data_IF_336650463063
#
_entry.id   IF_336650463063
#
_cell.length_a   1.000
_cell.length_b   1.000
_cell.length_c   1.000
_cell.angle_alpha   90.00
_cell.angle_beta   90.00
_cell.angle_gamma   90.00
#
_symmetry.space_group_name_H-M   'P 1'
#
loop_
_entity.id
_entity.type
_entity.pdbx_description
1 polymer ?
#
# COMPACT_ATOMS: atom_id res chain seq x y z
N UNK A 1 -6.91 -24.28 -5.03
CA UNK A 1 -7.69 -23.90 -3.96
C UNK A 1 -8.79 -24.93 -4.02
N UNK A 2 -8.20 -25.93 -3.37
CA UNK A 2 -9.16 -27.17 -2.98
C UNK A 2 -10.55 -27.00 -2.30
N UNK A 3 -9.92 -26.12 -0.89
CA UNK A 3 -10.65 -25.64 0.21
C UNK A 3 -11.42 -24.97 0.07
N UNK A 4 -11.69 -23.73 -0.48
CA UNK A 4 -12.45 -22.35 -0.85
C UNK A 4 -13.25 -22.99 -1.46
N UNK A 5 -13.21 -23.50 -2.72
CA UNK A 5 -14.13 -23.84 -3.74
C UNK A 5 -15.30 -24.90 -3.42
N UNK A 6 -14.50 -25.94 -2.21
CA UNK A 6 -15.55 -26.95 -1.83
C UNK A 6 -16.24 -25.95 -0.38
N UNK A 7 -15.81 -24.72 0.37
CA UNK A 7 -17.04 -24.40 1.50
C UNK A 7 -17.87 -23.47 1.33
N UNK A 8 -18.08 -23.40 0.16
CA UNK A 8 -18.68 -21.91 -0.66
C UNK A 8 -18.50 -20.67 0.58
N UNK A 9 -17.68 -20.97 1.13
CA UNK A 9 -17.65 -20.16 1.78
C UNK A 9 -16.48 -18.15 1.08
N UNK A 10 -17.10 -17.01 0.89
CA UNK A 10 -16.99 -16.63 0.68
C UNK A 10 -15.92 -15.53 1.50
N UNK A 11 -14.36 -15.46 1.16
CA UNK A 11 -13.75 -14.40 1.69
C UNK A 11 -13.85 -12.93 1.59
N UNK A 12 -13.91 -12.71 2.54
CA UNK A 12 -13.86 -11.04 2.18
C UNK A 12 -12.87 -9.95 3.16
N UNK A 13 -12.10 -10.65 3.94
CA UNK A 13 -10.82 -10.32 4.51
C UNK A 13 -9.96 -11.29 4.56
N UNK A 14 -8.65 -10.83 3.80
CA UNK A 14 -7.59 -11.37 3.64
C UNK A 14 -6.00 -10.72 4.71
N UNK A 15 -5.70 -11.16 5.32
CA UNK A 15 -4.49 -10.14 5.81
C UNK A 15 -3.03 -11.16 6.01
N UNK A 16 -2.13 -10.77 5.31
CA UNK A 16 -0.76 -11.80 5.06
C UNK A 16 0.21 -10.52 5.95
N UNK A 17 0.66 -11.30 7.36
CA UNK A 17 1.49 -10.47 7.52
C UNK A 17 3.20 -10.38 7.54
N UNK A 18 3.81 -11.71 6.79
CA UNK A 18 4.87 -12.53 6.35
C UNK A 18 4.79 -12.97 4.97
N UNK A 19 5.64 -12.68 4.17
CA UNK A 19 4.81 -12.30 2.71
C UNK A 19 6.70 -12.60 2.09
N UNK A 20 7.17 -13.84 2.42
CA UNK A 20 8.25 -14.42 1.58
C UNK A 20 7.44 -15.31 0.54
N UNK A 21 6.48 -14.89 -0.70
CA UNK A 21 6.34 -15.11 -1.52
C UNK A 21 6.58 -14.34 -2.48
N UNK A 22 7.09 -15.60 -3.79
CA UNK A 22 7.10 -14.16 -5.32
C UNK A 22 5.84 -13.53 -5.37
N UNK A 23 6.14 -12.37 -6.01
CA UNK A 23 4.77 -11.68 -6.76
C UNK A 23 3.66 -12.01 -7.43
N UNK A 24 4.25 -12.71 -8.36
CA UNK A 24 3.27 -13.64 -9.01
C UNK A 24 2.54 -14.42 -8.66
N UNK A 25 2.64 -15.39 -7.17
CA UNK A 25 2.30 -15.93 -6.19
C UNK A 25 1.23 -15.21 -5.56
N UNK A 26 1.20 -13.94 -5.36
CA UNK A 26 0.48 -13.41 -4.38
C UNK A 26 -0.70 -12.73 -5.65
N UNK A 27 -0.83 -12.36 -6.65
CA UNK A 27 -1.14 -11.97 -8.16
C UNK A 27 -2.31 -13.09 -8.68
N UNK A 28 -1.42 -14.65 -8.16
CA UNK A 28 -2.40 -15.73 -8.16
C UNK A 28 -3.37 -15.92 -7.21
N UNK A 29 -3.19 -15.26 -6.12
CA UNK A 29 -4.09 -15.74 -5.10
C UNK A 29 -4.79 -15.07 -5.01
N UNK A 30 -4.93 -13.77 -5.08
CA UNK A 30 -5.79 -12.16 -5.08
C UNK A 30 -6.94 -12.16 -6.16
N UNK A 31 -6.15 -13.62 -7.92
CA UNK A 31 -7.41 -13.25 -8.58
C UNK A 31 -8.23 -14.16 -8.26
N UNK A 32 -8.00 -15.13 -7.44
CA UNK A 32 -8.97 -16.43 -7.11
C UNK A 32 -9.41 -15.84 -6.05
N UNK A 33 -10.13 -14.81 -5.41
CA UNK A 33 -10.57 -13.88 -4.53
C UNK A 33 -11.53 -13.28 -4.87
N UNK A 34 -12.14 -12.91 -5.89
CA UNK A 34 -13.02 -11.77 -6.30
C UNK A 34 -14.11 -11.25 -5.40
N UNK A 35 -14.44 -11.68 -4.64
CA UNK A 35 -15.04 -11.29 -2.99
C UNK A 35 -14.49 -10.65 -1.92
N UNK A 36 -13.57 -10.31 -2.42
CA UNK A 36 -12.46 -10.18 -1.39
C UNK A 36 -12.53 -8.43 -1.33
N UNK A 37 -13.36 -7.99 0.33
CA UNK A 37 -13.51 -6.58 0.23
C UNK A 37 -12.38 -5.90 1.01
N UNK A 38 -11.38 -6.26 1.80
CA UNK A 38 -10.28 -6.20 2.89
C UNK A 38 -9.06 -6.80 2.39
N UNK A 39 -8.05 -6.10 1.79
CA UNK A 39 -6.80 -6.83 1.70
C UNK A 39 -5.68 -6.01 2.35
N UNK A 40 -5.02 -6.63 3.42
CA UNK A 40 -3.96 -6.17 3.90
C UNK A 40 -2.75 -7.00 4.39
N UNK A 41 -1.96 -6.28 3.60
CA UNK A 41 -0.43 -6.78 3.60
C UNK A 41 0.59 -6.00 3.47
N UNK A 42 1.43 -7.15 4.64
CA UNK A 42 2.34 -6.36 5.83
C UNK A 42 3.35 -7.43 5.10
N UNK A 43 4.90 -6.43 5.12
CA UNK A 43 6.00 -6.95 4.15
C UNK A 43 7.50 -6.36 5.40
N UNK A 44 7.08 -6.45 6.35
CA UNK A 44 7.75 -5.86 7.30
C UNK A 44 8.78 -6.72 7.86
N UNK A 45 9.00 -8.20 7.92
CA UNK A 45 9.71 -9.10 8.31
C UNK A 45 10.68 -9.34 6.53
N UNK A 46 10.68 -9.37 5.94
CA UNK A 46 11.06 -9.46 4.75
C UNK A 46 11.94 -8.26 4.25
N UNK A 47 13.35 -8.89 4.00
CA UNK A 47 14.14 -7.94 3.11
C UNK A 47 14.23 -7.10 2.30
N UNK A 48 14.10 -6.12 1.95
CA UNK A 48 14.17 -4.97 1.07
C UNK A 48 14.08 -5.15 -0.51
N UNK A 49 14.73 -6.15 -0.77
CA UNK A 49 15.03 -6.33 -2.11
C UNK A 49 14.49 -8.18 -2.24
N UNK A 50 13.75 -8.73 -1.12
CA UNK A 50 12.82 -9.25 -1.70
C UNK A 50 11.50 -9.19 -1.46
N UNK A 51 10.79 -8.33 -0.79
CA UNK A 51 9.20 -7.81 -0.87
C UNK A 51 8.17 -8.26 -1.99
N UNK A 52 7.24 -8.63 -2.09
CA UNK A 52 6.34 -9.14 -3.02
C UNK A 52 5.54 -7.82 -3.51
N UNK A 53 5.38 -6.82 -2.86
CA UNK A 53 4.56 -5.74 -3.42
C UNK A 53 5.46 -4.66 -4.33
N UNK A 54 5.77 -5.66 -5.66
CA UNK A 54 6.05 -5.09 -6.94
C UNK A 54 5.49 -3.77 -8.05
N UNK A 55 5.92 -3.18 -9.08
CA UNK A 55 5.04 -2.62 -9.27
C UNK A 55 4.00 -3.26 -10.39
N UNK A 56 4.24 -4.67 -10.58
CA UNK A 56 3.52 -5.36 -11.18
C UNK A 56 2.13 -5.66 -10.19
N UNK A 57 2.84 -6.36 -9.39
CA UNK A 57 1.34 -6.09 -7.94
C UNK A 57 0.44 -4.77 -8.23
N UNK A 58 0.81 -3.75 -7.88
CA UNK A 58 -0.29 -2.69 -8.14
C UNK A 58 -0.84 -2.61 -9.37
N UNK A 59 0.00 -2.59 -10.22
CA UNK A 59 -0.83 -2.93 -11.71
C UNK A 59 -1.61 -3.84 -11.87
N UNK A 60 -1.11 -4.89 -11.35
CA UNK A 60 -2.38 -6.09 -11.15
C UNK A 60 -3.88 -5.33 -10.48
N UNK A 61 -3.72 -4.34 -9.64
CA UNK A 61 -4.82 -4.10 -8.28
C UNK A 61 -5.47 -3.02 -9.61
N UNK A 62 -4.79 -2.29 -10.43
CA UNK A 62 -5.54 -1.19 -11.14
C UNK A 62 -7.20 -1.97 -12.15
N UNK A 63 -7.88 -1.29 -12.24
CA UNK A 63 -9.02 -1.31 -13.22
C UNK A 63 -8.86 -1.23 -14.39
N UNK A 64 -8.74 -2.30 -15.61
CA UNK A 64 -9.07 -2.13 -16.86
C UNK A 64 -10.29 -2.34 -17.36
N UNK A 65 -9.86 -1.81 -18.89
CA UNK A 65 -11.28 -2.29 -19.36
C UNK A 65 -11.39 -3.73 -19.49
N UNK A 66 -10.94 -4.73 -19.10
CA UNK A 66 -11.26 -6.30 -19.28
C UNK A 66 -11.53 -6.53 -17.74
N UNK A 67 -11.57 -5.54 -16.72
CA UNK A 67 -11.73 -5.77 -15.66
C UNK A 67 -10.69 -5.88 -14.42
N UNK A 68 -10.71 -5.93 -12.89
CA UNK A 68 -10.42 -5.91 -12.14
C UNK A 68 -10.09 -7.75 -10.92
N UNK A 69 -8.97 -7.61 -11.38
CA UNK A 69 -8.48 -9.20 -10.35
C UNK A 69 -9.41 -9.22 -8.99
N UNK A 70 -9.63 -7.72 -8.31
CA UNK A 70 -10.12 -7.48 -7.13
C UNK A 70 -11.47 -7.11 -7.23
N UNK A 71 -12.66 -6.82 -8.11
CA UNK A 71 -13.98 -6.28 -8.26
C UNK A 71 -14.51 -5.41 -6.89
N UNK A 72 -14.31 -6.45 -5.61
CA UNK A 72 -15.07 -5.96 -4.65
C UNK A 72 -14.26 -5.35 -3.70
N UNK A 73 -13.08 -4.58 -4.02
CA UNK A 73 -11.79 -4.41 -3.20
C UNK A 73 -12.68 -2.74 -2.78
N UNK A 74 -12.80 -2.94 -1.27
CA UNK A 74 -13.64 -1.56 -0.36
C UNK A 74 -11.85 -1.37 0.63
N UNK A 75 -11.09 -1.73 1.15
CA UNK A 75 -10.10 -1.63 1.72
C UNK A 75 -8.64 -2.33 1.71
N UNK A 76 -7.44 -1.63 1.28
CA UNK A 76 -6.76 -1.58 0.98
C UNK A 76 -5.79 -0.86 1.65
N UNK A 77 -4.46 -2.58 2.59
CA UNK A 77 -3.77 -2.01 3.63
C UNK A 77 -2.18 -2.50 3.23
N UNK A 78 -1.93 -1.81 3.04
CA UNK A 78 -0.13 -2.25 2.37
C UNK A 78 0.85 -1.34 3.50
N UNK A 79 2.03 -2.58 4.12
CA UNK A 79 3.33 -2.19 4.75
C UNK A 79 4.48 -2.96 4.03
N UNK A 80 4.89 -1.51 3.53
CA UNK A 80 5.91 -2.08 3.25
C UNK A 80 7.74 -1.46 2.89
N UNK A 81 8.37 -2.66 3.25
CA UNK A 81 9.68 -2.46 3.37
C UNK A 81 10.02 -2.28 2.06
N UNK A 82 9.70 -2.60 0.58
CA UNK A 82 10.45 -2.13 -0.06
C UNK A 82 10.70 -1.04 -0.54
N UNK A 83 11.80 -0.71 -1.45
CA UNK A 83 12.16 0.73 -1.77
C UNK A 83 12.25 0.79 -3.33
N UNK A 84 11.41 -0.17 -4.29
CA UNK A 84 11.53 -0.06 -5.51
C UNK A 84 10.80 0.61 -6.42
N UNK A 85 9.45 0.21 -6.07
CA UNK A 85 7.98 0.56 -6.53
C UNK A 85 7.10 2.23 -7.14
N UNK A 86 7.03 2.08 -7.98
CA UNK A 86 7.09 3.88 -8.67
C UNK A 86 5.46 4.55 -7.88
N UNK A 87 5.78 5.58 -7.36
CA UNK A 87 4.63 6.31 -5.93
C UNK A 87 3.53 6.58 -7.42
N UNK A 88 3.69 6.61 -9.06
CA UNK A 88 2.70 7.19 -9.42
C UNK A 88 1.43 5.81 -9.64
N UNK A 89 2.04 4.90 -10.19
CA UNK A 89 1.59 3.77 -10.15
C UNK A 89 0.61 3.28 -9.17
N UNK A 90 0.79 3.82 -7.67
CA UNK A 90 0.48 3.41 -6.92
C UNK A 90 -1.03 4.41 -6.77
N UNK A 91 -0.82 5.66 -7.26
CA UNK A 91 -1.52 6.79 -7.28
C UNK A 91 -2.49 6.94 -8.34
N UNK A 92 -2.26 6.25 -9.64
CA UNK A 92 -2.97 5.89 -10.56
C UNK A 92 -3.73 4.51 -10.67
N UNK A 93 -3.52 3.63 -9.70
CA UNK A 93 -4.18 2.52 -9.26
C UNK A 93 -5.19 2.86 -8.34
N UNK A 94 -5.40 4.05 -7.69
CA UNK A 94 -5.98 4.39 -6.23
C UNK A 94 -7.08 5.38 -6.92
N UNK A 95 -6.77 5.80 -7.81
CA UNK A 95 -7.81 6.68 -9.08
C UNK A 95 -8.40 5.94 -9.67
N UNK A 96 -7.86 5.14 -10.25
CA UNK A 96 -8.78 3.81 -11.59
C UNK A 96 -9.49 3.33 -10.83
N UNK A 97 -9.60 2.80 -9.37
CA UNK A 97 -10.43 2.60 -8.77
C UNK A 97 -11.93 3.60 -7.83
N UNK A 98 -11.27 4.44 -7.80
CA UNK A 98 -12.22 5.59 -7.57
C UNK A 98 -12.85 6.22 -8.21
N UNK A 99 -12.46 6.63 -9.53
CA UNK A 99 -13.32 7.21 -10.49
C UNK A 99 -14.54 6.68 -11.47
N UNK A 100 -14.08 5.20 -11.34
CA UNK A 100 -14.96 3.93 -12.47
C UNK A 100 -16.10 3.78 -11.69
N UNK A 101 -16.32 3.97 -10.33
CA UNK A 101 -17.50 3.86 -9.48
C UNK A 101 -18.54 4.99 -10.06
N UNK A 102 -17.57 5.84 -10.15
CA UNK A 102 -18.65 7.44 -10.53
C UNK A 102 -19.34 7.37 -11.96
N UNK A 103 -18.84 6.54 -13.07
CA UNK A 103 -19.00 6.80 -14.44
C UNK A 103 -20.37 6.29 -14.71
N UNK A 104 -20.79 5.17 -13.99
CA UNK A 104 -21.85 5.00 -14.29
C UNK A 104 -23.55 4.78 -13.86
N UNK A 105 -24.45 5.38 -14.14
CA UNK A 105 -25.69 5.63 -13.49
C UNK A 105 -26.67 4.48 -14.00
N UNK A 106 -26.46 2.84 -15.03
CA UNK A 106 -27.05 2.64 -15.78
C UNK A 106 -26.55 0.83 -15.93
N UNK A 107 -25.54 0.59 -15.07
CA UNK A 107 -24.65 -0.63 -15.03
C UNK A 107 -24.59 -0.86 -13.35
N UNK A 108 -24.88 -1.34 -12.85
CA UNK A 108 -24.52 -2.14 -11.67
C UNK A 108 -23.02 -2.24 -11.71
N UNK A 109 -22.24 -1.64 -10.96
CA UNK A 109 -20.57 -1.41 -11.25
C UNK A 109 -20.36 -3.28 -10.70
N UNK A 110 -19.28 -3.78 -11.84
CA UNK A 110 -18.78 -4.44 -11.63
C UNK A 110 -17.60 -4.82 -10.63
N UNK A 111 -16.86 -3.22 -10.31
CA UNK A 111 -16.01 -3.36 -9.30
C UNK A 111 -16.69 -2.19 -8.43
N UNK A 112 -16.97 -2.34 -7.14
CA UNK A 112 -16.78 -1.84 -6.49
C UNK A 112 -15.60 -1.06 -5.74
N UNK A 113 -16.17 0.37 -5.44
CA UNK A 113 -15.08 1.55 -4.32
C UNK A 113 -14.59 1.39 -3.90
N UNK A 114 -13.34 1.59 -3.73
CA UNK A 114 -12.04 1.75 -3.14
C UNK A 114 -12.83 3.03 -2.21
N UNK A 115 -12.37 2.85 -0.89
CA UNK A 115 -12.93 3.72 0.28
C UNK A 115 -11.97 3.97 1.49
N UNK A 116 -10.81 2.95 1.44
CA UNK A 116 -9.70 3.28 2.39
C UNK A 116 -8.57 2.62 1.90
N UNK A 117 -7.83 3.59 1.21
CA UNK A 117 -6.08 3.04 1.46
C UNK A 117 -5.20 3.59 2.25
N UNK A 118 -4.57 2.82 2.62
CA UNK A 118 -3.19 2.90 3.58
C UNK A 118 -2.26 2.00 3.13
N UNK A 119 -1.03 3.39 2.91
CA UNK A 119 0.45 3.03 2.58
C UNK A 119 1.30 3.62 3.86
N UNK A 120 1.87 2.37 4.47
CA UNK A 120 3.13 2.42 4.82
C UNK A 120 4.61 2.36 4.70
N UNK A 121 4.95 3.20 4.47
CA UNK A 121 6.42 3.05 3.73
C UNK A 121 7.52 3.02 5.22
N UNK A 122 8.16 2.15 5.25
CA UNK A 122 9.55 1.98 6.21
C UNK A 122 10.47 2.34 6.07
N UNK A 123 11.00 1.89 4.82
CA UNK A 123 12.41 2.31 4.11
C UNK A 123 12.54 3.83 3.12
N UNK A 124 11.29 4.46 3.43
CA UNK A 124 11.26 5.31 2.18
C UNK A 124 10.92 7.05 3.12
N UNK A 125 12.19 7.85 2.59
CA UNK A 125 11.52 9.54 2.93
C UNK A 125 10.43 9.43 2.42
N UNK A 126 10.16 10.93 2.94
CA UNK A 126 8.59 11.37 2.83
C UNK A 126 8.96 12.53 0.98
N UNK A 127 7.93 11.65 0.60
CA UNK A 127 7.44 11.93 -0.98
C UNK A 127 6.09 12.77 -1.03
N UNK A 128 5.89 13.64 -0.89
CA UNK A 128 4.35 14.60 -0.57
C UNK A 128 3.93 14.59 -2.38
N UNK A 129 5.07 15.12 -3.41
CA UNK A 129 4.54 15.66 -4.53
C UNK A 129 4.07 14.49 -5.58
N UNK A 130 4.36 13.11 -5.20
CA UNK A 130 3.45 11.89 -5.74
C UNK A 130 1.85 11.90 -5.18
N UNK A 131 2.17 11.82 -3.50
CA UNK A 131 0.63 11.64 -3.50
C UNK A 131 -0.19 12.99 -3.16
N UNK A 132 0.09 13.99 -3.20
CA UNK A 132 -0.94 15.22 -3.51
C UNK A 132 -2.12 15.42 -4.28
N UNK A 133 -1.45 14.22 -5.59
CA UNK A 133 -3.03 14.08 -7.14
C UNK A 133 -3.78 13.13 -5.61
N UNK A 134 -3.97 12.11 -4.72
CA UNK A 134 -5.17 11.71 -3.94
C UNK A 134 -5.15 12.94 -3.07
N UNK A 135 -5.40 14.05 -3.03
CA UNK A 135 -6.26 15.01 -1.64
C UNK A 135 -7.60 15.11 -2.59
N UNK A 136 -7.52 15.15 -3.71
CA UNK A 136 -8.99 15.52 -4.39
C UNK A 136 -9.72 14.00 -4.21
N UNK A 137 -9.14 13.18 -4.41
CA UNK A 137 -10.03 11.82 -4.03
C UNK A 137 -10.44 11.80 -2.48
N UNK A 138 -9.76 11.93 -1.78
CA UNK A 138 -9.58 12.39 -0.14
C UNK A 138 -11.07 13.37 0.28
N UNK A 139 -10.86 14.15 -1.15
CA UNK A 139 -12.29 15.37 -0.72
C UNK A 139 -13.53 14.08 -1.10
N UNK A 140 -13.15 13.78 -1.92
CA UNK A 140 -14.80 13.34 -2.36
C UNK A 140 -15.51 11.94 -1.05
N UNK A 141 -14.49 11.72 -0.40
CA UNK A 141 -14.85 10.73 0.60
C UNK A 141 -13.96 9.18 0.60
N UNK A 142 -13.07 9.64 -0.21
CA UNK A 142 -12.25 8.38 0.63
C UNK A 142 -11.17 8.30 1.44
N UNK A 143 -10.79 7.73 2.01
CA UNK A 143 -9.59 7.57 3.56
C UNK A 143 -8.31 6.97 2.65
N UNK A 144 -7.80 7.93 2.06
CA UNK A 144 -6.24 7.89 1.94
C UNK A 144 -5.26 8.21 3.22
N UNK A 145 -4.03 7.28 3.80
CA UNK A 145 -3.30 7.37 4.41
C UNK A 145 -1.88 7.25 4.45
N UNK A 146 -0.95 7.86 4.14
CA UNK A 146 0.76 7.89 3.49
C UNK A 146 1.16 7.84 4.62
N UNK A 147 1.58 6.58 5.18
CA UNK A 147 2.71 6.50 6.17
C UNK A 147 3.80 6.69 5.97
N UNK A 148 5.24 7.94 6.49
CA UNK A 148 6.10 8.00 5.90
C UNK A 148 7.26 7.14 7.16
N UNK A 149 8.29 7.02 6.94
CA UNK A 149 9.34 6.66 7.83
C UNK A 149 9.36 7.63 8.64
N UNK A 150 8.85 7.26 10.05
CA UNK A 150 9.15 8.70 11.09
C UNK A 150 10.79 8.59 11.47
N UNK A 151 11.21 9.36 11.17
CA UNK A 151 12.10 9.96 11.40
C UNK A 151 12.72 10.21 12.87
N UNK A 152 11.46 9.66 13.90
CA UNK A 152 11.39 9.77 15.21
C UNK A 152 13.06 9.41 16.19
N UNK A 153 13.50 8.83 15.52
CA UNK A 153 15.12 8.79 16.77
C UNK A 153 16.31 9.02 16.35
N UNK A 154 16.89 10.05 15.29
CA UNK A 154 17.73 10.58 15.05
C UNK A 154 17.81 11.72 15.57
N UNK A 155 17.41 13.00 16.15
CA UNK A 155 17.54 13.66 16.59
C UNK A 155 18.16 13.46 18.19
N UNK A 156 18.02 12.36 19.07
CA UNK A 156 18.41 11.96 19.83
C UNK A 156 20.25 11.54 20.20
N UNK A 157 20.44 11.22 19.41
CA UNK A 157 22.06 10.83 19.04
C UNK A 157 22.43 11.81 18.49
N UNK A 158 22.27 13.02 17.74
CA UNK A 158 22.80 14.24 17.32
C UNK A 158 23.78 14.61 18.59
N UNK A 159 22.51 15.16 19.59
CA UNK A 159 22.56 15.83 20.46
C UNK A 159 23.82 15.40 21.58
N UNK A 160 24.18 13.76 21.07
CA UNK A 160 25.32 13.42 22.56
C UNK A 160 26.64 14.01 21.66
N UNK A 161 26.85 14.12 20.54
CA UNK A 161 27.98 13.97 19.98
C UNK A 161 28.37 15.58 20.30
N UNK A 162 27.16 16.44 20.00
CA UNK A 162 27.28 17.63 20.43
C UNK A 162 27.83 18.57 21.74
N UNK A 163 28.16 17.26 22.88
CA UNK A 163 28.67 17.85 24.32
C UNK A 163 29.64 17.28 24.85
N UNK A 164 30.63 16.91 23.68
CA UNK A 164 31.90 16.47 24.12
C UNK A 164 33.06 16.89 23.53
N UNK A 165 32.78 18.08 23.02
CA UNK A 165 33.83 18.94 22.20
C UNK A 165 34.16 20.52 22.72
N UNK A 166 33.74 20.29 24.11
CA UNK A 166 33.82 22.29 24.55
C UNK A 166 34.63 21.66 26.06
N UNK A 167 35.32 21.44 25.97
CA UNK A 167 36.45 21.44 27.23
C UNK A 167 37.74 21.50 26.42
N UNK A 168 38.60 22.94 27.05
CA UNK A 168 40.06 22.51 26.54
C UNK A 168 40.74 23.40 25.72
N UNK A 169 41.03 24.58 26.46
CA UNK A 169 41.84 25.82 26.34
C UNK A 169 41.73 27.19 26.66
N UNK A 170 42.02 26.63 27.92
CA UNK A 170 43.09 28.09 29.36
C UNK A 170 44.11 27.77 29.72
N UNK A 171 44.98 28.71 29.40
CA UNK A 171 46.74 28.61 29.04
C UNK A 171 47.10 29.32 28.01
N UNK A 172 47.88 30.34 27.91
CA UNK A 172 48.44 31.41 28.80
C UNK A 172 48.12 32.90 28.28
#
# INVERSE_FOLDING_TARGET
MAFLARSSCLLTTLSIEILAFADLKLIDLVTHLPTLLNLSIDDSDVAPGCSPITDRFIESLQVHETGSMVPRLHSLKLNVGASTFNDGIVVDMVRSRWIIGCASRESEPQVDRLREFTIRFRNREESKAAYESLEDVERDGMRAVVLWKNHGLRRILDFADSLSNSSDDEED
#
